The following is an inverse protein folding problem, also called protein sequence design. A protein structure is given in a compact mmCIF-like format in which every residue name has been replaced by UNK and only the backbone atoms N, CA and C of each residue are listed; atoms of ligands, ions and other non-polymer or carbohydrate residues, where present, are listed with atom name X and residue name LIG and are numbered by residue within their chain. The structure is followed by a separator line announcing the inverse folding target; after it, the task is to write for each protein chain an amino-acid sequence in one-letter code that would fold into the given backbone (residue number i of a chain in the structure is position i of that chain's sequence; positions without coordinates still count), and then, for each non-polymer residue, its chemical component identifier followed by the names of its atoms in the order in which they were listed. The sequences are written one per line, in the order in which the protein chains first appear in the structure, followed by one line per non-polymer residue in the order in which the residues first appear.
data_IF_253128870915
#
_entry.id   IF_253128870915
#
_cell.length_a   1.000
_cell.length_b   1.000
_cell.length_c   1.000
_cell.angle_alpha   90.00
_cell.angle_beta   90.00
_cell.angle_gamma   90.00
#
_symmetry.space_group_name_H-M   'P 1'
#
loop_
_entity.id
_entity.type
_entity.pdbx_description
1 polymer ?
#
# COMPACT_ATOMS: atom_id res chain seq x y z
N UNK A 1 2.17 2.34 5.72
CA UNK A 1 1.91 1.60 5.73
C UNK A 1 3.49 0.63 6.24
N UNK A 2 3.22 -0.57 6.41
CA UNK A 2 3.73 -1.36 7.09
C UNK A 2 3.77 -3.01 6.30
N UNK A 3 5.37 -3.32 6.10
CA UNK A 3 5.23 -4.18 5.12
C UNK A 3 6.79 -4.73 4.93
N UNK A 4 7.25 -5.87 4.46
CA UNK A 4 8.40 -6.38 4.17
C UNK A 4 8.27 -6.51 2.80
N UNK A 5 8.84 -5.49 2.50
CA UNK A 5 8.56 -5.11 0.83
C UNK A 5 9.94 -6.08 -0.09
N UNK A 6 10.73 -6.49 0.16
CA UNK A 6 12.34 -6.94 -0.43
C UNK A 6 11.92 -8.21 -0.04
N UNK A 7 11.26 -9.26 0.77
CA UNK A 7 10.77 -10.62 1.60
C UNK A 7 12.55 -11.06 1.97
N UNK A 8 12.91 -10.08 2.83
CA UNK A 8 14.27 -10.34 3.91
C UNK A 8 14.00 -10.65 5.51
N UNK A 9 12.39 -10.85 5.49
CA UNK A 9 11.92 -10.93 7.56
C UNK A 9 11.60 -10.09 8.24
N UNK A 10 12.34 -8.39 7.37
CA UNK A 10 11.93 -7.79 8.53
C UNK A 10 10.31 -6.64 7.78
N UNK A 11 10.03 -6.30 8.75
CA UNK A 11 8.84 -4.96 8.77
C UNK A 11 9.81 -3.33 8.31
N UNK A 12 8.88 -2.92 7.01
CA UNK A 12 9.82 -1.80 6.33
C UNK A 12 8.36 -0.57 7.13
N UNK A 13 8.68 0.23 7.28
CA UNK A 13 7.45 1.35 7.45
C UNK A 13 7.58 2.69 6.17
N UNK A 14 6.80 2.76 5.14
CA UNK A 14 5.81 3.82 4.40
C UNK A 14 5.37 4.97 5.39
N UNK A 15 5.98 6.46 5.66
CA UNK A 15 5.24 7.13 6.18
C UNK A 15 4.75 8.26 4.94
N UNK A 16 3.80 8.32 4.64
CA UNK A 16 2.70 9.45 4.67
C UNK A 16 3.31 10.89 5.02
N UNK A 17 3.72 11.84 3.83
CA UNK A 17 3.88 13.60 4.53
C UNK A 17 3.09 14.29 4.12
N UNK A 18 3.64 15.52 4.16
CA UNK A 18 2.90 17.03 3.22
C UNK A 18 4.84 17.07 2.66
N UNK A 19 4.81 16.95 1.39
CA UNK A 19 6.25 17.38 0.53
C UNK A 19 6.36 15.53 0.20
N UNK A 20 7.24 15.28 1.03
CA UNK A 20 8.29 14.19 0.66
C UNK A 20 8.30 13.23 1.73
N UNK A 21 7.60 11.84 1.13
CA UNK A 21 7.44 11.11 1.48
C UNK A 21 8.58 9.93 2.27
N UNK A 22 8.51 9.46 3.47
CA UNK A 22 9.59 8.53 3.86
C UNK A 22 9.61 6.89 3.71
N UNK A 23 10.37 6.20 3.29
CA UNK A 23 9.99 4.64 3.33
C UNK A 23 11.13 4.39 4.07
N UNK A 24 10.99 4.15 5.04
CA UNK A 24 12.14 3.77 6.60
C UNK A 24 12.39 2.22 6.36
N UNK A 25 13.88 1.60 5.91
CA UNK A 25 14.15 0.37 6.07
C UNK A 25 14.86 0.01 6.74
N UNK A 26 14.54 -1.16 7.41
CA UNK A 26 14.60 -1.83 8.70
C UNK A 26 16.23 -2.49 8.28
N UNK A 27 16.73 -2.04 9.22
CA UNK A 27 18.30 -2.75 8.86
C UNK A 27 18.71 -4.22 9.94
N UNK A 28 18.08 -4.62 10.79
CA UNK A 28 17.76 -5.57 11.48
C UNK A 28 18.55 -5.02 12.58
N UNK A 29 18.49 -6.18 13.41
CA UNK A 29 19.32 -6.34 14.98
C UNK A 29 20.12 -4.87 15.57
N UNK A 30 18.49 -3.90 15.78
CA UNK A 30 18.99 -3.24 16.75
C UNK A 30 19.66 -2.00 15.69
N UNK A 31 20.01 -1.53 14.86
CA UNK A 31 20.16 -0.80 13.49
C UNK A 31 19.30 0.09 13.35
N UNK A 32 19.62 1.65 13.31
CA UNK A 32 18.38 2.39 13.02
C UNK A 32 17.81 2.13 11.71
N UNK A 33 16.76 2.56 11.36
CA UNK A 33 15.74 2.14 10.30
C UNK A 33 16.45 3.48 9.09
N UNK A 34 16.53 3.39 7.98
CA UNK A 34 17.53 4.07 7.13
C UNK A 34 16.21 4.62 5.88
N UNK A 35 16.36 5.73 6.16
CA UNK A 35 14.90 6.27 4.69
C UNK A 35 15.83 6.05 3.32
N UNK A 36 15.07 5.48 2.62
CA UNK A 36 15.29 5.06 1.20
C UNK A 36 15.01 5.53 0.29
N UNK A 37 13.37 6.30 0.44
CA UNK A 37 12.71 6.77 -0.22
C UNK A 37 13.21 7.06 -1.92
N UNK A 38 14.29 7.87 -1.78
CA UNK A 38 14.65 8.18 -3.02
C UNK A 38 15.23 7.33 -3.77
N UNK A 39 16.33 6.30 -3.10
CA UNK A 39 17.11 5.57 -3.90
C UNK A 39 15.60 4.61 -4.69
N UNK A 40 14.94 4.49 -4.06
CA UNK A 40 13.83 3.13 -4.24
C UNK A 40 13.08 3.86 -5.24
N UNK A 41 12.64 4.86 -5.63
CA UNK A 41 11.82 5.43 -6.61
C UNK A 41 11.23 6.17 -6.45
N UNK A 42 10.97 6.30 -4.77
CA UNK A 42 9.08 6.75 -3.85
C UNK A 42 9.59 7.97 -3.49
N UNK A 43 10.65 8.91 -3.98
CA UNK A 43 11.09 10.04 -3.84
C UNK A 43 10.27 10.88 -4.43
N UNK A 44 9.18 10.84 -4.30
CA UNK A 44 7.87 12.25 -5.20
C UNK A 44 7.55 12.91 -4.52
N UNK A 45 7.15 14.15 -4.57
CA UNK A 45 6.64 15.55 -4.03
C UNK A 45 5.11 15.33 -4.02
N UNK A 46 4.28 15.12 -2.81
CA UNK A 46 2.97 15.33 -2.66
C UNK A 46 2.15 15.46 -1.34
N UNK A 47 1.76 15.25 -1.42
CA UNK A 47 0.75 16.02 0.18
C UNK A 47 -0.58 14.36 0.26
N UNK A 48 0.09 13.25 0.90
CA UNK A 48 -0.30 12.13 1.04
C UNK A 48 -0.72 11.71 2.04
N UNK A 49 -1.76 10.74 2.33
CA UNK A 49 -2.33 10.41 3.14
C UNK A 49 -2.34 8.70 3.59
N UNK A 50 -3.65 8.00 3.08
CA UNK A 50 -3.48 6.84 3.21
C UNK A 50 -2.77 6.14 2.32
N UNK A 51 -1.80 5.43 2.82
CA UNK A 51 -1.13 4.10 2.23
C UNK A 51 -1.25 2.55 2.21
N UNK A 52 -1.06 1.72 1.73
CA UNK A 52 -1.52 0.42 1.68
C UNK A 52 -0.09 -0.63 0.99
N UNK A 53 0.22 -1.46 1.52
CA UNK A 53 1.18 -2.33 1.09
C UNK A 53 0.50 -3.69 0.67
N UNK A 54 0.01 -4.04 -0.68
CA UNK A 54 -0.44 -5.43 -1.03
C UNK A 54 0.26 -5.92 -2.21
N UNK A 55 0.45 -7.70 -2.47
CA UNK A 55 0.81 -8.10 -3.63
C UNK A 55 -0.79 -7.89 -4.68
N UNK A 56 -0.51 -7.22 -5.38
CA UNK A 56 -1.69 -6.63 -6.50
C UNK A 56 -1.39 -7.55 -7.43
N UNK A 57 -0.19 -8.55 -8.00
CA UNK A 57 -0.20 -9.06 -9.82
C UNK A 57 0.10 -10.54 -9.21
N UNK A 58 0.35 -10.78 -7.58
CA UNK A 58 0.39 -12.16 -7.00
C UNK A 58 1.99 -12.55 -7.47
N UNK A 59 2.85 -11.44 -7.62
CA UNK A 59 4.17 -11.77 -8.08
C UNK A 59 5.47 -12.11 -6.73
N UNK A 60 4.71 -12.39 -5.34
CA UNK A 60 4.96 -12.05 -4.23
C UNK A 60 5.32 -11.23 -3.22
N UNK A 61 6.38 -10.18 -4.47
CA UNK A 61 6.12 -9.24 -3.88
C UNK A 61 5.52 -7.85 -3.32
N UNK A 62 5.75 -6.97 -2.60
CA UNK A 62 4.61 -5.75 -1.49
C UNK A 62 4.68 -4.74 -2.95
N UNK A 63 3.41 -4.35 -3.33
CA UNK A 63 3.38 -2.83 -4.36
C UNK A 63 2.79 -2.40 -3.28
N UNK A 64 2.94 -1.02 -3.97
CA UNK A 64 2.72 0.15 -3.07
C UNK A 64 1.55 1.11 -3.45
N UNK A 65 0.33 1.23 -3.33
CA UNK A 65 -0.55 2.29 -3.20
C UNK A 65 -0.49 3.80 -2.23
N UNK A 66 -0.78 4.34 -2.42
CA UNK A 66 -0.80 5.92 -2.17
C UNK A 66 -1.64 7.04 -2.24
N UNK A 67 -2.86 6.94 -1.51
CA UNK A 67 -3.93 8.23 -1.77
C UNK A 67 -3.44 9.54 -1.39
N UNK A 68 -3.56 10.60 -2.58
CA UNK A 68 -2.83 11.96 -2.84
C UNK A 68 -3.87 12.76 -2.78
N UNK A 69 -4.22 14.26 -1.87
CA UNK A 69 -5.47 15.34 -2.13
C UNK A 69 -4.60 16.67 -1.17
N UNK A 70 -4.74 17.59 -1.61
CA UNK A 70 -4.43 18.72 -0.86
C UNK A 70 -5.85 19.21 -0.48
N UNK A 71 -5.65 20.27 0.83
CA UNK A 71 -7.11 20.64 1.35
C UNK A 71 -6.76 22.06 1.17
N UNK A 72 -5.98 22.49 0.80
CA UNK A 72 -5.57 24.06 0.38
C UNK A 72 -6.67 24.86 -0.67
N UNK A 73 -6.93 25.92 -0.50
CA UNK A 73 -7.79 27.02 -1.18
C UNK A 73 -7.65 26.78 -2.60
N UNK A 74 -6.32 27.27 -2.53
CA UNK A 74 -5.81 26.87 -3.82
C UNK A 74 -4.51 25.74 -4.33
N UNK A 75 -5.01 24.32 -3.94
CA UNK A 75 -4.89 23.06 -3.80
C UNK A 75 -3.98 22.95 -5.59
N UNK A 76 -3.40 22.19 -6.03
CA UNK A 76 -3.03 21.71 -7.23
C UNK A 76 -3.93 20.11 -7.12
N UNK A 77 -4.57 19.78 -7.81
CA UNK A 77 -5.04 18.30 -7.88
C UNK A 77 -3.81 17.48 -7.95
N UNK A 78 -3.38 16.28 -7.15
CA UNK A 78 -2.74 15.27 -7.38
C UNK A 78 -3.03 14.03 -7.71
N UNK A 79 -2.22 13.17 -8.22
CA UNK A 79 -3.13 12.18 -8.80
C UNK A 79 -1.82 10.98 -7.71
N UNK A 80 -2.81 10.65 -7.69
CA UNK A 80 -2.47 9.29 -6.87
C UNK A 80 -1.54 8.41 -7.22
N UNK A 81 -0.77 7.66 -6.17
CA UNK A 81 0.30 6.65 -6.92
C UNK A 81 -0.10 5.39 -6.82
N UNK A 82 0.41 4.36 -7.55
CA UNK A 82 0.88 3.36 -7.51
C UNK A 82 1.51 2.71 -8.01
N UNK A 83 3.07 2.02 -7.09
CA UNK A 83 4.26 2.05 -7.10
C UNK A 83 3.96 -0.29 -7.28
N UNK A 84 4.19 -0.18 -8.59
CA UNK A 84 4.38 -2.25 -8.71
C UNK A 84 6.11 -2.07 -8.36
N UNK A 85 6.11 -2.49 -8.00
CA UNK A 85 7.55 -3.39 -6.90
C UNK A 85 7.79 -4.48 -7.65
N UNK A 86 9.33 -4.71 -8.03
CA UNK A 86 9.89 -5.99 -8.70
C UNK A 86 11.24 -5.91 -7.92
N UNK A 87 11.69 -6.75 -8.00
CA UNK A 87 12.51 -7.16 -7.00
C UNK A 87 13.31 -6.33 -5.94
N UNK A 88 12.23 -5.33 -4.90
CA UNK A 88 12.58 -4.67 -4.22
C UNK A 88 13.02 -2.75 -4.96
N UNK A 89 12.50 -3.18 -6.54
CA UNK A 89 12.73 -1.61 -6.82
C UNK A 89 11.31 -1.16 -7.25
N UNK A 90 10.72 0.16 -7.25
CA UNK A 90 9.73 0.47 -7.55
C UNK A 90 9.50 1.21 -8.68
N UNK A 91 8.37 0.73 -9.08
CA UNK A 91 7.71 1.87 -10.65
C UNK A 91 6.71 2.50 -10.55
N UNK A 92 6.27 4.03 -10.72
CA UNK A 92 5.09 4.36 -10.55
C UNK A 92 4.24 4.08 -11.76
N UNK A 93 3.06 3.02 -11.90
CA UNK A 93 2.08 2.71 -13.02
C UNK A 93 0.90 3.13 -12.95
N UNK A 94 0.84 3.77 -12.02
CA UNK A 94 -0.45 4.54 -11.54
C UNK A 94 -1.46 4.85 -12.49
N UNK A 95 -0.87 5.35 -14.06
CA UNK A 95 -1.53 6.10 -15.19
C UNK A 95 -1.79 4.82 -16.02
N UNK A 96 -0.73 3.84 -15.83
CA UNK A 96 -0.67 2.85 -16.89
C UNK A 96 -2.14 1.75 -16.36
N UNK A 97 -2.08 2.03 -15.07
CA UNK A 97 -3.39 1.02 -14.56
C UNK A 97 -4.68 2.29 -14.45
N UNK A 98 -4.75 2.76 -14.82
CA UNK A 98 -5.88 3.59 -14.33
C UNK A 98 -6.19 3.88 -13.14
N UNK A 99 -5.29 4.00 -12.07
CA UNK A 99 -4.92 4.26 -10.41
C UNK A 99 -4.90 5.48 -10.31
N UNK A 100 -4.38 6.35 -11.16
CA UNK A 100 -3.86 7.69 -10.93
C UNK A 100 -4.79 9.03 -10.81
N UNK A 101 -5.87 8.47 -9.79
CA UNK A 101 -7.35 9.47 -9.21
C UNK A 101 -6.47 10.73 -9.58
N UNK A 102 -7.27 11.74 -9.44
CA UNK A 102 -6.71 13.48 -9.28
C UNK A 102 -8.00 13.55 -8.15
N UNK A 103 -8.52 13.17 -7.68
CA UNK A 103 -9.54 13.42 -6.47
C UNK A 103 -8.96 14.06 -5.12
N UNK A 104 -9.17 14.24 -3.99
CA UNK A 104 -9.06 14.34 -2.87
C UNK A 104 -8.61 13.34 -1.58
N UNK A 105 -7.62 12.58 -2.47
CA UNK A 105 -7.45 11.49 -1.56
C UNK A 105 -7.51 11.31 -0.18
N UNK A 106 -7.87 10.43 0.69
CA UNK A 106 -7.64 10.78 2.27
C UNK A 106 -7.20 9.18 2.78
N UNK A 107 -8.08 7.96 2.28
CA UNK A 107 -7.67 6.57 2.92
C UNK A 107 -7.68 5.56 2.07
N UNK A 108 -7.35 4.59 1.99
CA UNK A 108 -7.27 3.72 1.03
C UNK A 108 -6.91 2.20 2.10
N UNK A 109 -8.15 1.25 1.38
CA UNK A 109 -8.03 -0.23 2.03
C UNK A 109 -7.86 -1.13 0.72
N UNK A 110 -7.27 -1.98 1.01
CA UNK A 110 -7.21 -3.23 0.11
C UNK A 110 -8.11 -4.57 0.62
N UNK A 111 -8.75 -5.50 0.15
CA UNK A 111 -9.83 -6.19 0.33
C UNK A 111 -10.09 -6.95 -0.91
N UNK A 112 -10.11 -8.11 -0.71
CA UNK A 112 -11.26 -8.75 -1.72
C UNK A 112 -12.28 -9.14 -1.86
N UNK A 113 -13.01 -8.12 -2.67
CA UNK A 113 -14.39 -7.75 -2.38
C UNK A 113 -15.85 -8.89 -2.69
N UNK A 114 -15.45 -9.33 -4.07
CA UNK A 114 -16.00 -10.11 -5.26
C UNK A 114 -15.89 -11.75 -4.68
N UNK A 115 -14.71 -11.68 -3.95
CA UNK A 115 -13.98 -13.26 -3.69
C UNK A 115 -13.51 -14.05 -4.93
N UNK A 116 -12.37 -13.56 -5.54
CA UNK A 116 -11.93 -14.25 -7.03
C UNK A 116 -10.39 -14.17 -6.56
N UNK A 117 -9.83 -14.06 -5.25
CA UNK A 117 -8.61 -14.09 -4.60
C UNK A 117 -7.87 -12.95 -5.32
N UNK A 118 -7.99 -11.65 -5.99
CA UNK A 118 -7.53 -11.03 -6.19
C UNK A 118 -7.56 -9.50 -5.12
N UNK A 119 -6.28 -8.53 -4.72
CA UNK A 119 -6.57 -7.61 -3.99
C UNK A 119 -7.06 -6.54 -4.41
N UNK A 120 -8.24 -6.32 -4.42
CA UNK A 120 -9.30 -4.82 -4.96
C UNK A 120 -8.63 -3.34 -3.67
N UNK A 121 -9.04 -2.63 -4.13
CA UNK A 121 -8.75 -1.35 -4.01
C UNK A 121 -9.63 0.21 -3.72
N UNK A 122 -10.16 0.37 -2.19
CA UNK A 122 -10.95 1.18 -1.79
C UNK A 122 -10.21 2.69 -1.27
N UNK A 123 -10.73 3.56 -2.54
CA UNK A 123 -9.88 4.91 -2.33
C UNK A 123 -10.70 5.47 -1.92
N UNK A 124 -10.92 6.39 -0.42
CA UNK A 124 -11.61 7.49 0.36
C UNK A 124 -11.54 8.56 0.01
N UNK A 125 -11.85 9.58 -1.10
CA UNK A 125 -12.04 10.98 -1.03
C UNK A 125 -12.83 11.60 -0.72
N UNK A 126 -12.26 12.80 -0.09
CA UNK A 126 -12.72 13.63 0.34
C UNK A 126 -13.89 14.59 -0.83
N UNK A 127 -15.00 14.90 -0.58
CA UNK A 127 -15.59 16.23 -0.99
C UNK A 127 -15.12 17.52 -1.08
N UNK A 128 -14.77 17.95 -2.37
CA UNK A 128 -14.35 19.63 -2.41
C UNK A 128 -15.19 20.37 -1.64
N UNK A 129 -14.77 21.50 -0.71
CA UNK A 129 -15.08 22.31 -0.11
C UNK A 129 -15.40 23.62 -0.82
N UNK A 130 -14.55 24.07 -1.90
CA UNK A 130 -14.60 24.94 -2.80
C UNK A 130 -14.76 24.46 -4.32
N UNK A 131 -14.05 25.00 -5.39
CA UNK A 131 -13.82 24.88 -6.53
C UNK A 131 -12.47 23.86 -6.81
N UNK A 132 -12.97 23.22 -6.91
CA UNK A 132 -11.90 22.08 -6.94
C UNK A 132 -11.73 21.20 -8.64
N UNK A 133 -10.51 21.21 -9.67
CA UNK A 133 -10.79 21.06 -11.06
C UNK A 133 -11.40 19.67 -11.41
N UNK A 134 -11.70 18.99 -10.48
CA UNK A 134 -11.54 17.73 -10.84
C UNK A 134 -12.84 17.03 -9.64
N UNK A 135 -13.67 15.77 -10.17
CA UNK A 135 -14.64 15.28 -9.76
C UNK A 135 -13.54 14.35 -8.28
N UNK A 136 -14.00 14.79 -7.29
CA UNK A 136 -13.41 13.86 -5.46
C UNK A 136 -14.92 13.06 -5.20
N UNK A 137 -14.65 11.95 -5.71
CA UNK A 137 -15.87 11.08 -4.93
C UNK A 137 -14.75 9.69 -4.72
N UNK A 138 -15.15 8.62 -3.71
CA UNK A 138 -14.71 8.05 -3.48
C UNK A 138 -15.10 6.72 -4.43
N UNK A 139 -13.57 5.92 -4.67
CA UNK A 139 -13.57 5.26 -5.53
C UNK A 139 -13.05 3.53 -5.29
N UNK A 140 -14.24 2.41 -6.21
CA UNK A 140 -13.66 1.12 -5.76
C UNK A 140 -13.28 0.90 -6.90
N UNK A 141 -11.77 0.22 -7.15
CA UNK A 141 -11.14 0.02 -8.30
C UNK A 141 -11.05 -1.45 -8.25
N UNK A 142 -11.69 -2.28 -9.14
CA UNK A 142 -11.81 -3.92 -8.95
C UNK A 142 -10.33 -4.13 -9.61
N UNK A 143 -9.48 -5.37 -9.16
CA UNK A 143 -8.36 -5.71 -9.47
C UNK A 143 -9.01 -7.11 -10.45
N UNK A 144 -8.78 -7.14 -12.11
CA UNK A 144 -9.21 -8.23 -12.11
C UNK A 144 -7.74 -9.24 -13.39
N UNK A 145 -6.17 -8.81 -12.47
CA UNK A 145 -4.94 -9.34 -12.94
C UNK A 145 -4.90 -10.57 -12.42
N UNK A 146 -5.57 -11.41 -13.34
CA UNK A 146 -5.73 -12.84 -13.42
C UNK A 146 -4.27 -13.72 -13.41
N UNK A 147 -2.94 -13.03 -12.71
CA UNK A 147 -1.63 -13.48 -12.72
C UNK A 147 -1.25 -14.50 -11.58
N UNK A 148 -1.17 -15.30 -11.48
CA UNK A 148 0.01 -16.17 -10.79
C UNK A 148 -1.00 -16.91 -9.59
N UNK A 149 -0.55 -17.24 -8.48
CA UNK A 149 -1.35 -18.47 -7.54
C UNK A 149 -1.83 -17.50 -6.09
N UNK A 150 -2.33 -17.87 -5.68
CA UNK A 150 -2.95 -17.33 -3.82
C UNK A 150 -3.34 -17.65 -2.85
N UNK A 151 -2.83 -17.82 -1.96
CA UNK A 151 -3.84 -18.44 -0.43
C UNK A 151 -4.12 -17.41 0.27
N UNK A 152 -5.47 -17.59 0.82
CA UNK A 152 -6.07 -16.81 2.26
C UNK A 152 -5.28 -18.08 3.21
N UNK A 153 -5.26 -16.89 4.46
CA UNK A 153 -4.75 -17.85 5.34
C UNK A 153 -6.08 -17.07 6.84
N UNK A 154 -6.96 -17.91 7.57
CA UNK A 154 -7.55 -17.26 8.37
C UNK A 154 -6.71 -17.99 9.53
N UNK A 155 -6.56 -17.17 10.56
CA UNK A 155 -6.36 -17.51 12.04
C UNK A 155 -7.45 -17.46 13.27
N UNK A 156 -7.06 -18.13 13.89
CA UNK A 156 -8.07 -18.34 15.01
C UNK A 156 -7.15 -18.74 16.31
N UNK A 157 -7.31 -17.56 17.08
CA UNK A 157 -6.50 -17.87 18.57
C UNK A 157 -7.23 -19.28 19.31
N UNK A 158 -6.51 -19.81 20.15
CA UNK A 158 -7.04 -20.83 21.15
C UNK A 158 -7.03 -19.89 22.72
N UNK A 159 -5.30 -19.36 22.39
CA UNK A 159 -5.52 -18.97 24.05
C UNK A 159 -4.88 -17.40 24.22
N UNK A 160 -4.68 -16.93 23.16
CA UNK A 160 -4.26 -15.92 22.46
C UNK A 160 -5.62 -14.73 22.01
N UNK A 161 -5.51 -13.60 21.50
CA UNK A 161 -6.15 -12.77 20.84
C UNK A 161 -7.09 -13.71 19.75
N UNK A 162 -7.96 -13.50 19.54
CA UNK A 162 -8.92 -14.79 18.86
C UNK A 162 -9.18 -14.50 17.35
N UNK A 163 -8.49 -13.47 16.90
CA UNK A 163 -8.25 -12.85 15.70
C UNK A 163 -6.75 -13.39 14.74
N UNK A 164 -5.91 -13.15 15.40
CA UNK A 164 -4.53 -13.36 16.06
C UNK A 164 -3.94 -12.16 15.26
N UNK A 165 -4.19 -10.98 15.79
CA UNK A 165 -3.65 -9.41 15.79
C UNK A 165 -2.39 -9.61 16.48
N UNK A 166 -1.16 -9.44 16.05
CA UNK A 166 0.25 -9.33 15.91
C UNK A 166 0.66 -10.22 15.82
N UNK A 167 0.02 -11.68 14.79
CA UNK A 167 0.81 -12.54 14.66
C UNK A 167 1.47 -12.65 13.82
N UNK A 168 2.96 -13.22 13.16
CA UNK A 168 3.23 -12.92 12.14
C UNK A 168 3.03 -14.31 11.03
N UNK A 169 2.91 -13.91 9.97
CA UNK A 169 2.58 -15.42 8.84
C UNK A 169 3.77 -15.56 8.04
N UNK A 170 4.38 -16.47 8.04
CA UNK A 170 5.30 -16.90 6.95
C UNK A 170 5.36 -17.82 6.18
N UNK A 171 5.28 -17.52 4.91
CA UNK A 171 4.62 -18.38 3.62
C UNK A 171 6.35 -18.70 2.77
N UNK A 172 6.63 -19.84 2.68
CA UNK A 172 7.86 -19.84 1.80
C UNK A 172 7.60 -21.14 0.44
N UNK A 173 7.28 -20.76 -0.61
CA UNK A 173 7.22 -20.61 -1.91
C UNK A 173 8.32 -20.95 -2.68
N UNK A 174 9.05 -22.16 -3.34
CA UNK A 174 10.04 -21.94 -4.38
C UNK A 174 11.04 -21.57 -3.55
N UNK A 175 11.63 -21.37 -2.66
CA UNK A 175 12.65 -20.99 -1.69
C UNK A 175 12.81 -19.53 -1.38
N UNK A 176 11.22 -18.26 -1.90
CA UNK A 176 11.28 -17.86 -1.23
C UNK A 176 10.22 -17.18 -0.41
N UNK A 177 10.89 -16.65 0.79
CA UNK A 177 10.40 -16.58 2.04
C UNK A 177 8.97 -15.12 1.35
N UNK A 178 7.61 -15.44 2.09
CA UNK A 178 7.26 -13.94 2.55
C UNK A 178 6.58 -14.04 3.39
N UNK A 179 6.25 -13.26 4.37
CA UNK A 179 6.07 -12.55 5.69
C UNK A 179 4.53 -11.59 5.70
N UNK A 180 3.75 -11.89 6.31
CA UNK A 180 2.46 -10.68 6.46
C UNK A 180 2.53 -10.90 8.14
N UNK A 181 2.30 -9.96 8.79
CA UNK A 181 1.77 -9.49 9.98
C UNK A 181 0.09 -9.68 9.80
N UNK A 182 -0.44 -9.77 10.69
CA UNK A 182 -1.93 -9.43 11.33
C UNK A 182 -1.98 -8.19 11.89
N UNK A 183 -2.10 -7.14 11.49
CA UNK A 183 -2.82 -5.71 12.32
C UNK A 183 -4.13 -5.75 12.78
N UNK A 184 -4.26 -5.15 13.42
CA UNK A 184 -5.91 -4.54 13.79
C UNK A 184 -6.39 -3.63 12.53
N UNK A 185 -6.20 -3.74 11.86
CA UNK A 185 -7.05 -2.95 10.66
C UNK A 185 -6.22 -1.38 10.31
N UNK A 186 -4.89 -1.38 10.46
CA UNK A 186 -4.56 0.10 10.02
C UNK A 186 -4.63 0.28 8.69
N UNK A 187 -4.86 1.84 8.01
CA UNK A 187 -5.27 2.11 6.88
C UNK A 187 -4.01 3.00 6.67
#
# INVERSE_FOLDING_TARGET
AVGDYNNDGLMDYYVTNIKFNYFMVNQGHGKPFVNKATELGLGFFAISWGANFADFDHDGDLDLFVANGDLNPNCVAMADFYFENTDGKFQDKARAYGLADYGIGRGSVTFDYDNDGDLDLLVVNQAPQMDYPVESFTRLYRNDSASGNWIKIALKGIEAESHGIGSKVEVEVGGRKMIREIDGGGS
#
